data_IF_917707246240
#
_entry.id   IF_917707246240
#
_cell.length_a   1.000
_cell.length_b   1.000
_cell.length_c   1.000
_cell.angle_alpha   90.00
_cell.angle_beta   90.00
_cell.angle_gamma   90.00
#
_symmetry.space_group_name_H-M   'P 1'
#
loop_
_entity.id
_entity.type
_entity.pdbx_description
1 polymer ?
#
# COMPACT_ATOMS: atom_id res chain seq x y z
N UNK A 1 -2.93 24.63 -4.57
CA UNK A 1 -3.32 26.03 -5.20
C UNK A 1 -2.50 26.97 -4.71
N UNK A 2 -2.27 27.32 -3.60
CA UNK A 2 -1.59 28.41 -3.22
C UNK A 2 0.36 28.77 -3.71
N UNK A 3 0.40 27.31 -3.22
CA UNK A 3 1.90 27.33 -4.05
C UNK A 3 2.28 27.16 -5.74
N UNK A 4 1.02 26.86 -6.14
CA UNK A 4 0.82 26.94 -7.87
C UNK A 4 0.80 28.42 -8.23
N UNK A 5 0.18 29.07 -7.67
CA UNK A 5 -0.19 30.39 -7.87
C UNK A 5 1.02 31.23 -7.44
N UNK A 6 1.85 30.75 -6.70
CA UNK A 6 3.17 31.29 -6.10
C UNK A 6 4.39 31.10 -7.30
N UNK A 7 3.97 30.06 -8.10
CA UNK A 7 4.70 29.28 -9.01
C UNK A 7 4.53 29.35 -10.78
N UNK A 8 3.77 30.64 -10.58
CA UNK A 8 3.37 31.07 -11.82
C UNK A 8 2.22 29.97 -12.62
N UNK A 9 2.26 28.84 -12.22
CA UNK A 9 1.44 28.00 -12.59
C UNK A 9 -0.28 27.84 -12.47
N UNK A 10 -1.30 29.12 -12.19
CA UNK A 10 -2.43 28.83 -11.21
C UNK A 10 -3.42 28.49 -12.10
N UNK A 11 -3.01 27.76 -13.16
CA UNK A 11 -4.04 27.01 -14.52
C UNK A 11 -4.09 25.47 -14.30
N UNK A 12 -2.65 24.89 -13.30
CA UNK A 12 -2.73 23.56 -13.10
C UNK A 12 -3.57 23.41 -11.85
N UNK A 13 -4.79 22.66 -12.35
CA UNK A 13 -6.02 21.59 -11.54
C UNK A 13 -4.97 21.13 -10.38
N UNK A 14 -5.57 21.20 -9.26
CA UNK A 14 -5.59 20.55 -7.89
C UNK A 14 -6.89 20.02 -7.48
N UNK A 15 -6.61 18.38 -7.56
CA UNK A 15 -7.88 17.78 -7.53
C UNK A 15 -7.17 17.04 -6.21
N UNK A 16 -8.32 17.04 -5.31
CA UNK A 16 -7.97 15.96 -3.68
C UNK A 16 -8.90 14.83 -3.88
N UNK A 17 -8.74 13.87 -3.52
CA UNK A 17 -9.62 12.62 -2.98
C UNK A 17 -10.06 12.84 -1.95
N UNK A 18 -11.24 13.70 -1.33
CA UNK A 18 -11.91 14.06 -0.60
C UNK A 18 -13.13 13.20 0.01
N UNK A 19 -13.36 12.39 0.68
CA UNK A 19 -14.49 11.45 0.95
C UNK A 19 -15.43 12.46 1.67
N UNK A 20 -15.63 13.51 2.29
CA UNK A 20 -16.70 14.17 2.60
C UNK A 20 -17.19 14.80 1.65
N UNK A 21 -16.81 14.67 0.21
CA UNK A 21 -17.76 15.59 -1.10
C UNK A 21 -17.61 17.20 -0.52
N UNK A 22 -16.49 17.92 0.21
CA UNK A 22 -16.35 19.42 0.31
C UNK A 22 -15.52 20.03 -0.86
N UNK A 23 -14.96 19.15 -1.78
CA UNK A 23 -14.68 19.90 -2.92
C UNK A 23 -15.26 19.06 -4.13
N UNK A 24 -15.79 20.17 -5.26
CA UNK A 24 -16.54 19.78 -6.09
C UNK A 24 -15.62 19.72 -7.33
N UNK A 25 -14.60 18.69 -8.14
CA UNK A 25 -13.58 19.08 -8.73
C UNK A 25 -14.28 18.76 -10.65
N UNK A 26 -14.88 20.34 -10.81
CA UNK A 26 -15.52 20.01 -12.38
C UNK A 26 -14.36 19.22 -13.34
N UNK A 27 -14.95 18.51 -14.44
CA UNK A 27 -14.59 17.73 -15.07
C UNK A 27 -13.67 16.73 -14.74
N UNK A 28 -13.25 16.23 -13.55
CA UNK A 28 -13.00 15.21 -12.98
C UNK A 28 -14.14 14.23 -12.22
N UNK A 29 -14.25 12.77 -13.03
CA UNK A 29 -15.36 11.94 -12.42
C UNK A 29 -14.37 10.54 -11.94
N UNK A 30 -14.77 10.35 -11.18
CA UNK A 30 -14.15 8.72 -10.35
C UNK A 30 -15.53 7.64 -11.30
N UNK A 31 -14.67 7.31 -12.39
CA UNK A 31 -15.27 5.92 -12.68
C UNK A 31 -14.90 4.66 -11.43
N UNK A 32 -16.33 3.32 -11.36
CA UNK A 32 -15.79 2.31 -11.03
C UNK A 32 -14.49 2.01 -11.04
N UNK A 33 -14.00 1.86 -12.18
CA UNK A 33 -12.40 1.54 -12.76
C UNK A 33 -11.28 1.55 -11.93
N UNK A 34 -11.71 3.42 -12.35
CA UNK A 34 -10.35 4.01 -11.43
C UNK A 34 -10.51 4.06 -10.05
N UNK A 35 -11.53 3.69 -9.28
CA UNK A 35 -11.53 3.11 -8.12
C UNK A 35 -11.04 1.77 -8.03
N UNK A 36 -11.21 0.75 -8.71
CA UNK A 36 -10.92 -0.69 -8.63
C UNK A 36 -9.35 -0.40 -8.71
N UNK A 37 -8.68 0.25 -9.79
CA UNK A 37 -7.59 0.34 -10.28
C UNK A 37 -6.62 1.15 -8.87
N UNK A 38 -7.58 1.95 -8.40
CA UNK A 38 -6.84 2.49 -7.34
C UNK A 38 -6.25 1.71 -6.09
N UNK A 39 -7.28 0.59 -5.48
CA UNK A 39 -7.60 -0.29 -4.97
C UNK A 39 -6.23 -1.13 -4.83
N UNK A 40 -6.19 -1.43 -6.57
CA UNK A 40 -4.91 -2.52 -6.58
C UNK A 40 -3.74 -1.87 -6.44
N UNK A 41 -3.87 -0.58 -6.81
CA UNK A 41 -2.36 0.51 -6.50
C UNK A 41 -1.83 0.18 -4.81
N UNK A 42 -3.34 0.55 -4.21
CA UNK A 42 -2.63 0.13 -2.49
C UNK A 42 -2.22 -1.60 -2.03
N UNK A 43 -3.14 -2.21 -2.96
CA UNK A 43 -1.99 -3.74 -2.44
C UNK A 43 -0.81 -4.14 -3.17
N UNK A 44 -0.82 -3.44 -4.22
CA UNK A 44 0.69 -3.45 -4.99
C UNK A 44 1.35 -2.73 -3.70
N UNK A 45 1.07 -1.34 -3.26
CA UNK A 45 2.07 -1.02 -2.30
C UNK A 45 2.32 -1.66 -1.05
N UNK A 46 1.46 -1.97 -0.82
CA UNK A 46 0.85 -3.13 0.44
C UNK A 46 2.41 -4.00 0.43
N UNK A 47 2.34 -4.81 -1.46
CA UNK A 47 3.19 -5.90 -1.12
C UNK A 47 4.54 -5.58 -1.48
N UNK A 48 5.16 -4.07 -2.16
CA UNK A 48 6.41 -3.99 -1.96
C UNK A 48 6.97 -3.53 -0.48
N UNK A 49 6.05 -3.05 0.13
CA UNK A 49 6.22 -2.53 1.65
C UNK A 49 7.11 -3.60 2.60
N UNK A 50 5.83 -4.94 2.32
CA UNK A 50 6.13 -6.01 3.09
C UNK A 50 7.29 -6.70 2.84
N UNK A 51 7.45 -7.34 0.91
CA UNK A 51 8.18 -7.79 0.37
C UNK A 51 9.76 -6.75 0.54
N UNK A 52 9.79 -5.67 0.26
CA UNK A 52 11.34 -4.90 -0.05
C UNK A 52 11.78 -4.81 1.48
N UNK A 53 11.05 -4.09 2.08
CA UNK A 53 11.13 -4.11 3.95
C UNK A 53 11.73 -5.13 4.60
N UNK A 54 11.45 -6.45 3.88
CA UNK A 54 12.07 -7.76 4.30
C UNK A 54 13.33 -8.31 4.23
N UNK A 55 13.78 -7.60 2.92
CA UNK A 55 14.88 -8.60 2.49
C UNK A 55 16.15 -7.70 1.78
N UNK A 56 15.42 -5.91 1.81
CA UNK A 56 16.76 -4.97 1.41
C UNK A 56 17.95 -4.89 2.80
N UNK A 57 17.59 -4.91 3.74
CA UNK A 57 18.51 -5.40 5.20
C UNK A 57 19.59 -6.15 4.72
N UNK A 58 18.85 -7.17 4.26
CA UNK A 58 19.83 -8.58 4.02
C UNK A 58 20.47 -8.78 3.00
N UNK A 59 20.33 -7.90 1.91
CA UNK A 59 20.92 -7.88 0.47
C UNK A 59 22.27 -8.10 0.23
N UNK A 60 22.80 -8.95 -0.92
CA UNK A 60 24.02 -9.40 -0.85
C UNK A 60 24.78 -8.21 -1.59
N UNK A 61 24.20 -7.71 -2.18
CA UNK A 61 24.25 -6.58 -3.25
C UNK A 61 23.93 -5.24 -2.93
N UNK A 62 24.75 -4.27 -2.52
CA UNK A 62 23.80 -2.83 -1.84
C UNK A 62 22.83 -2.40 -2.88
N UNK A 63 21.73 -1.82 -3.11
CA UNK A 63 20.61 -1.55 -3.54
C UNK A 63 19.89 -2.71 -4.87
N UNK A 64 20.79 -3.67 -4.82
CA UNK A 64 20.02 -4.68 -5.96
C UNK A 64 18.52 -4.47 -5.24
N UNK A 65 17.81 -4.82 -4.37
CA UNK A 65 16.75 -4.99 -3.66
C UNK A 65 16.05 -3.88 -4.10
N UNK A 66 16.35 -2.46 -4.18
CA UNK A 66 15.38 -1.76 -4.81
C UNK A 66 15.55 -1.25 -6.34
N UNK A 67 16.46 -1.67 -7.08
CA UNK A 67 16.62 -2.34 -8.30
C UNK A 67 15.36 -2.99 -8.73
N UNK A 68 15.46 -4.39 -7.71
CA UNK A 68 13.98 -5.06 -7.76
C UNK A 68 12.64 -4.37 -7.85
N UNK A 69 12.87 -3.29 -6.94
CA UNK A 69 11.40 -3.10 -6.51
C UNK A 69 11.04 -1.83 -8.12
N UNK A 70 12.30 -1.24 -8.37
CA UNK A 70 11.92 -0.32 -9.75
C UNK A 70 10.87 -1.09 -10.76
N UNK A 71 11.64 -2.33 -11.16
CA UNK A 71 11.55 -3.30 -12.01
C UNK A 71 9.79 -3.21 -11.72
N UNK A 72 9.26 -4.22 -10.85
CA UNK A 72 8.44 -4.80 -10.45
C UNK A 72 7.21 -3.51 -10.44
N UNK A 73 7.87 -2.44 -9.75
CA UNK A 73 7.16 -1.20 -9.72
C UNK A 73 6.64 -0.97 -11.30
N UNK A 74 7.45 -0.71 -11.83
CA UNK A 74 6.98 -0.19 -13.00
C UNK A 74 5.98 -1.61 -13.94
N UNK A 75 6.29 -2.60 -13.99
CA UNK A 75 5.34 -3.91 -14.55
C UNK A 75 3.77 -3.67 -13.61
N UNK A 76 3.93 -3.27 -11.96
CA UNK A 76 2.73 -2.74 -11.57
C UNK A 76 1.70 -1.85 -12.39
N UNK A 77 2.41 -0.39 -12.24
CA UNK A 77 2.29 0.46 -12.90
C UNK A 77 1.38 -0.04 -14.34
N UNK A 78 2.33 -0.63 -15.19
CA UNK A 78 1.96 -0.62 -16.69
C UNK A 78 0.70 -1.60 -16.81
N UNK A 79 0.28 -2.74 -15.94
CA UNK A 79 -0.78 -3.45 -15.37
C UNK A 79 -2.06 -2.84 -14.98
N UNK A 80 -1.58 -1.67 -14.75
CA UNK A 80 -3.18 -0.82 -14.64
C UNK A 80 -3.53 0.02 -15.57
N UNK A 81 -2.37 1.31 -15.92
CA UNK A 81 -2.23 2.03 -16.77
C UNK A 81 -2.26 1.63 -18.89
N UNK A 82 -1.43 0.63 -18.99
CA UNK A 82 -1.22 0.60 -20.30
C UNK A 82 -2.25 -0.73 -20.93
N UNK A 83 -2.91 -0.42 -21.69
CA UNK A 83 -3.83 -1.55 -22.39
C UNK A 83 -3.21 -2.54 -22.74
N UNK A 84 -1.88 -2.39 -23.03
CA UNK A 84 -1.37 -3.39 -24.26
C UNK A 84 -0.62 -4.66 -22.57
N UNK A 85 -0.58 -4.04 -21.79
CA UNK A 85 -0.17 -4.81 -20.32
C UNK A 85 -1.10 -6.18 -20.47
N UNK A 86 -0.49 -7.82 -20.55
CA UNK A 86 -1.44 -8.35 -20.70
C UNK A 86 -1.59 -9.92 -19.30
N UNK A 87 -0.69 -8.76 -18.24
CA UNK A 87 -0.50 -9.25 -16.98
C UNK A 87 -1.40 -9.08 -16.43
N UNK A 88 -2.26 -9.99 -15.50
CA UNK A 88 -3.54 -9.91 -14.61
C UNK A 88 -3.02 -9.11 -13.50
N UNK A 89 -3.95 -8.72 -12.64
CA UNK A 89 -3.47 -8.37 -11.18
C UNK A 89 -3.09 -9.05 -10.58
N UNK A 90 -3.75 -10.16 -10.34
CA UNK A 90 -3.25 -11.57 -9.91
C UNK A 90 -1.92 -11.82 -10.10
N UNK A 91 -1.92 -11.95 -11.07
CA UNK A 91 -0.41 -12.54 -11.79
C UNK A 91 0.68 -11.60 -11.62
N UNK A 92 0.46 -10.39 -11.31
CA UNK A 92 1.09 -9.07 -10.87
C UNK A 92 1.90 -9.18 -9.07
N UNK A 93 0.96 -9.62 -8.18
CA UNK A 93 0.71 -9.97 -7.36
C UNK A 93 1.17 -10.96 -6.96
N UNK A 94 1.61 -12.05 -7.69
CA UNK A 94 2.41 -13.26 -7.82
C UNK A 94 3.81 -12.91 -8.54
N UNK A 95 3.98 -12.54 -9.02
CA UNK A 95 5.05 -12.01 -9.24
C UNK A 95 6.20 -11.17 -8.68
N UNK A 96 5.30 -9.87 -7.67
CA UNK A 96 5.79 -9.61 -7.03
C UNK A 96 7.17 -10.46 -5.79
N UNK A 97 5.17 -10.96 -5.41
CA UNK A 97 6.07 -11.99 -4.03
C UNK A 97 7.22 -13.10 -4.51
N UNK A 98 6.81 -13.99 -5.60
CA UNK A 98 8.21 -14.83 -6.16
C UNK A 98 9.34 -14.38 -6.89
N UNK A 99 9.31 -12.93 -7.11
CA UNK A 99 10.55 -12.51 -7.23
C UNK A 99 11.45 -12.02 -5.78
N UNK A 100 10.57 -11.58 -4.83
CA UNK A 100 11.19 -11.62 -3.66
C UNK A 100 11.54 -12.22 -2.96
N UNK A 101 10.49 -13.60 -2.78
CA UNK A 101 10.94 -14.42 -2.30
C UNK A 101 12.13 -15.37 -2.89
N UNK A 102 12.13 -14.99 -4.13
CA UNK A 102 13.85 -16.20 -4.58
C UNK A 102 15.10 -14.94 -4.56
N UNK A 103 14.60 -13.81 -3.72
CA UNK A 103 15.92 -12.48 -3.78
C UNK A 103 17.29 -13.39 -3.11
N UNK A 104 18.14 -12.82 -3.80
CA UNK A 104 19.36 -13.14 -2.75
C UNK A 104 19.73 -12.50 -1.46
N UNK A 105 19.56 -12.85 -0.35
CA UNK A 105 19.98 -12.61 1.00
C UNK A 105 21.37 -13.13 1.84
N UNK A 106 21.39 -12.48 2.74
CA UNK A 106 22.31 -13.26 3.79
C UNK A 106 21.27 -13.70 4.56
N UNK A 107 20.84 -15.13 4.71
CA UNK A 107 20.21 -15.56 5.68
C UNK A 107 20.85 -15.94 7.09
N UNK A 108 22.63 -15.80 6.98
CA UNK A 108 23.24 -15.61 8.39
C UNK A 108 22.42 -14.90 9.28
N UNK A 109 22.22 -13.41 8.83
CA UNK A 109 22.25 -12.02 9.50
C UNK A 109 20.44 -12.21 10.16
N UNK A 110 21.15 -11.75 11.38
CA UNK A 110 19.75 -11.23 12.43
C UNK A 110 19.57 -10.04 12.74
N UNK A 111 18.40 -9.30 12.67
CA UNK A 111 18.32 -7.50 12.96
C UNK A 111 17.31 -7.81 13.53
N UNK A 112 17.48 -6.78 14.51
CA UNK A 112 15.73 -6.45 15.31
C UNK A 112 14.72 -6.02 14.42
N UNK A 113 14.00 -6.54 14.43
CA UNK A 113 12.37 -6.27 14.12
C UNK A 113 11.53 -4.84 14.59
N UNK A 114 11.63 -3.78 13.97
CA UNK A 114 11.16 -2.30 14.53
C UNK A 114 9.82 -1.88 13.59
N UNK A 115 8.78 -2.31 14.42
CA UNK A 115 7.66 -1.74 14.18
C UNK A 115 7.28 -0.13 14.08
N UNK A 116 6.80 0.41 13.09
CA UNK A 116 6.59 1.60 12.70
C UNK A 116 5.34 2.00 12.71
N UNK A 117 5.09 2.64 13.88
CA UNK A 117 3.38 2.70 14.25
C UNK A 117 2.92 4.70 14.19
N UNK A 118 1.97 4.69 14.37
CA UNK A 118 1.39 6.49 14.03
C UNK A 118 0.33 7.07 13.76
N UNK A 119 0.27 8.18 13.16
CA UNK A 119 -0.94 8.69 12.00
C UNK A 119 -0.43 8.16 11.26
N UNK A 120 -1.75 8.02 10.12
CA UNK A 120 -1.79 7.19 8.63
C UNK A 120 -0.77 8.54 7.45
N UNK A 121 -0.69 9.41 7.77
CA UNK A 121 0.09 10.54 6.84
C UNK A 121 1.67 10.14 7.72
N UNK A 122 1.80 10.38 8.36
CA UNK A 122 3.19 10.31 8.86
C UNK A 122 3.82 9.19 8.47
N UNK A 123 3.03 8.02 8.74
CA UNK A 123 3.42 6.83 8.45
C UNK A 123 4.02 6.12 7.50
N UNK A 124 2.97 6.62 6.60
CA UNK A 124 3.37 6.29 5.40
C UNK A 124 3.98 7.54 4.11
N UNK A 125 4.25 8.42 4.65
CA UNK A 125 4.91 9.23 3.80
C UNK A 125 6.56 9.59 4.38
N UNK A 126 7.21 9.19 3.99
CA UNK A 126 8.87 9.12 3.91
C UNK A 126 8.97 10.77 4.56
N UNK A 127 8.89 11.98 3.54
CA UNK A 127 8.87 13.34 3.74
C UNK A 127 8.60 13.78 4.74
N UNK A 128 7.25 13.00 5.62
CA UNK A 128 6.57 13.41 6.87
C UNK A 128 7.18 12.88 8.09
N UNK A 129 8.11 11.66 7.87
CA UNK A 129 9.01 10.83 8.93
C UNK A 129 10.03 11.01 8.95
N UNK A 130 10.79 12.03 7.95
CA UNK A 130 12.17 11.64 7.78
C UNK A 130 12.40 10.79 7.44
N UNK A 131 12.20 10.20 6.47
CA UNK A 131 12.79 8.60 6.03
C UNK A 131 12.95 7.61 7.16
N UNK A 132 12.48 7.47 7.61
CA UNK A 132 12.30 6.38 9.33
C UNK A 132 12.81 5.15 8.50
N UNK A 133 12.54 4.35 7.62
CA UNK A 133 12.53 2.93 7.14
C UNK A 133 14.04 3.12 6.89
N UNK A 134 14.63 4.26 5.79
CA UNK A 134 16.26 4.22 5.36
C UNK A 134 16.80 4.95 6.88
N UNK A 135 16.12 5.07 8.20
CA UNK A 135 17.28 5.18 9.23
C UNK A 135 17.02 4.13 10.15
N UNK A 136 16.36 3.43 9.88
CA UNK A 136 16.05 2.39 10.91
C UNK A 136 17.44 1.04 10.22
N UNK A 137 16.95 0.91 8.59
CA UNK A 137 17.45 0.24 7.85
C UNK A 137 19.17 0.31 8.00
N UNK A 138 19.34 1.69 8.12
CA UNK A 138 20.60 2.05 8.50
C UNK A 138 21.47 2.13 9.87
N UNK A 139 20.69 2.01 11.11
CA UNK A 139 21.01 1.37 12.20
C UNK A 139 21.13 0.20 12.54
N UNK A 140 20.81 -0.75 11.26
CA UNK A 140 20.98 -2.17 11.64
C UNK A 140 19.63 -2.77 12.11
N UNK A 141 18.67 -2.01 11.74
CA UNK A 141 17.31 -2.90 12.08
C UNK A 141 16.19 -3.26 10.97
N UNK A 142 15.25 -3.93 10.99
CA UNK A 142 14.23 -4.48 10.18
C UNK A 142 12.97 -3.65 10.16
N UNK A 143 13.02 -2.64 9.38
CA UNK A 143 11.75 -1.77 9.41
C UNK A 143 10.71 -2.95 8.96
N UNK A 144 9.48 -2.80 9.83
CA UNK A 144 8.21 -3.53 9.60
C UNK A 144 6.81 -1.99 9.77
N UNK A 145 6.12 -1.85 8.54
CA UNK A 145 5.18 -1.19 8.24
C UNK A 145 4.13 -1.35 8.67
N UNK A 146 2.64 -1.89 8.95
CA UNK A 146 1.83 -2.07 8.68
C UNK A 146 1.25 -2.09 7.49
N UNK A 147 0.43 -2.78 6.71
CA UNK A 147 -0.35 -2.56 5.73
C UNK A 147 -1.33 -1.24 5.63
N UNK A 148 -1.22 -0.78 4.40
CA UNK A 148 -2.29 0.57 4.58
C UNK A 148 -4.13 0.15 3.95
N UNK A 149 -4.11 -1.20 3.87
CA UNK A 149 -5.28 -1.48 4.28
C UNK A 149 -5.86 -2.04 5.09
N UNK A 150 -4.90 -2.55 5.86
CA UNK A 150 -5.36 -2.71 7.96
C UNK A 150 -5.46 -1.87 8.21
N UNK A 151 -4.87 -0.11 7.95
CA UNK A 151 -6.00 0.97 8.45
C UNK A 151 -7.21 0.84 7.79
N UNK A 152 -7.88 0.89 7.01
CA UNK A 152 -9.24 0.87 6.17
C UNK A 152 -9.97 -0.02 7.05
N UNK A 153 -9.84 -1.27 7.28
CA UNK A 153 -10.32 -2.53 7.91
C UNK A 153 -10.56 -1.93 9.08
N UNK A 154 -9.55 -1.00 10.21
CA UNK A 154 -9.54 -0.93 11.41
C UNK A 154 -10.48 0.77 10.99
N UNK A 155 -10.90 1.46 10.59
CA UNK A 155 -11.73 2.10 10.47
C UNK A 155 -13.29 1.64 10.12
N UNK A 156 -12.98 0.53 9.36
CA UNK A 156 -14.47 0.09 8.44
C UNK A 156 -14.98 -0.83 10.15
N UNK A 157 -14.00 -1.39 11.08
CA UNK A 157 -14.50 -1.88 12.43
C UNK A 157 -14.64 -1.09 13.45
N UNK A 158 -14.46 0.32 13.40
CA UNK A 158 -14.74 1.41 14.14
C UNK A 158 -16.50 1.33 13.42
N UNK A 159 -16.89 1.59 12.82
CA UNK A 159 -18.21 1.45 12.71
C UNK A 159 -19.35 0.29 13.43
N UNK A 160 -18.80 -0.79 13.18
CA UNK A 160 -19.30 -2.07 13.66
C UNK A 160 -19.29 -2.23 14.84
N UNK A 161 -17.84 -1.75 15.82
CA UNK A 161 -18.44 -1.34 17.50
C UNK A 161 -19.17 -0.01 18.07
N UNK A 162 -19.33 1.01 16.59
CA UNK A 162 -20.47 2.16 17.17
C UNK A 162 -21.88 1.28 17.56
N UNK A 163 -21.80 0.79 16.06
CA UNK A 163 -23.21 0.18 16.15
C UNK A 163 -23.57 -0.53 17.26
N UNK A 164 -22.84 -1.54 17.68
CA UNK A 164 -22.86 -2.40 19.01
C UNK A 164 -22.89 -1.76 20.44
N UNK A 165 -21.80 -0.82 20.62
CA UNK A 165 -21.52 -0.47 21.75
C UNK A 165 -22.30 0.96 21.96
N UNK A 166 -22.86 2.15 21.05
CA UNK A 166 -22.49 3.66 20.83
C UNK A 166 -24.07 3.81 20.07
N UNK A 167 -24.87 2.27 20.05
CA UNK A 167 -26.43 2.88 19.28
C UNK A 167 -26.07 3.11 17.91
N UNK A 168 -24.96 3.33 17.27
CA UNK A 168 -25.38 4.29 15.76
C UNK A 168 -26.35 2.88 15.10
N UNK A 169 -26.91 3.34 13.89
CA UNK A 169 -27.94 2.60 12.80
C UNK A 169 -27.39 1.69 12.21
N UNK A 170 -28.03 0.15 12.02
CA UNK A 170 -27.14 -0.83 11.28
C UNK A 170 -27.53 -0.55 10.36
N UNK A 171 -27.35 0.77 9.35
CA UNK A 171 -26.45 0.93 7.99
C UNK A 171 -25.39 1.15 8.51
N UNK A 172 -24.77 1.47 9.07
CA UNK A 172 -23.28 1.25 9.17
C UNK A 172 -22.69 0.49 9.25
N UNK A 173 -23.16 -0.45 10.23
CA UNK A 173 -22.15 -1.77 10.45
C UNK A 173 -22.70 -2.87 9.38
N UNK A 174 -23.75 -3.12 8.23
CA UNK A 174 -23.90 -3.48 7.59
C UNK A 174 -23.25 -2.83 6.07
N UNK A 175 -22.75 -1.46 6.29
CA UNK A 175 -21.33 -0.96 5.21
C UNK A 175 -19.86 -1.61 5.47
N UNK A 176 -19.91 -1.21 6.77
CA UNK A 176 -18.55 -2.24 7.35
C UNK A 176 -18.35 -3.46 7.17
N UNK A 177 -19.24 -4.38 7.50
CA UNK A 177 -19.30 -5.46 6.90
C UNK A 177 -18.83 -5.74 5.42
N UNK A 178 -19.36 -5.07 4.85
CA UNK A 178 -19.71 -4.88 3.44
C UNK A 178 -18.15 -4.52 2.24
N UNK A 179 -17.48 -3.80 3.64
CA UNK A 179 -16.07 -3.12 3.34
C UNK A 179 -15.14 -4.02 3.71
N UNK A 180 -15.48 -4.14 4.32
CA UNK A 180 -13.90 -5.44 5.41
C UNK A 180 -14.14 -6.36 3.88
N UNK A 181 -15.27 -7.38 3.65
CA UNK A 181 -15.35 -8.18 2.87
C UNK A 181 -15.06 -8.30 1.79
N UNK A 182 -15.08 -6.72 1.34
CA UNK A 182 -14.57 -6.35 0.01
C UNK A 182 -13.01 -5.93 -0.12
N UNK A 183 -12.67 -5.91 0.47
CA UNK A 183 -10.97 -5.39 1.08
C UNK A 183 -10.79 -6.77 0.61
N UNK A 184 -10.97 -7.84 1.96
CA UNK A 184 -10.92 -8.88 1.61
C UNK A 184 -10.54 -9.63 0.34
N UNK A 185 -11.62 -9.80 -0.54
CA UNK A 185 -11.77 -10.29 -1.78
C UNK A 185 -10.84 -9.78 -2.79
N UNK A 186 -10.58 -8.52 -2.54
CA UNK A 186 -9.40 -7.65 -3.41
C UNK A 186 -7.33 -7.87 -3.09
N UNK A 187 -7.84 -8.05 -1.62
CA UNK A 187 -6.50 -8.69 -1.41
C UNK A 187 -6.06 -10.17 -1.33
N UNK A 188 -7.36 -10.63 -1.81
CA UNK A 188 -7.04 -12.25 -2.03
C UNK A 188 -5.50 -13.23 -2.82
N UNK A 189 -5.31 -12.13 -4.26
CA UNK A 189 -4.41 -12.80 -4.90
C UNK A 189 -3.31 -12.46 -4.19
N UNK A 190 -2.72 -11.49 -3.28
CA UNK A 190 -2.01 -11.13 -2.90
C UNK A 190 -1.76 -12.21 -1.39
N UNK A 191 -2.41 -12.00 -1.00
CA UNK A 191 -2.67 -13.33 0.36
C UNK A 191 -2.69 -14.45 -0.29
N UNK A 192 -2.56 -15.50 -1.52
CA UNK A 192 -2.60 -16.24 -2.03
C UNK A 192 -1.62 -16.53 -2.72
N UNK A 193 -0.32 -15.46 -3.01
CA UNK A 193 0.76 -15.07 -2.84
C UNK A 193 2.07 -15.29 -2.27
N UNK A 194 1.43 -14.91 -1.26
CA UNK A 194 2.21 -14.04 0.18
C UNK A 194 2.29 -16.03 0.72
N UNK A 195 0.96 -16.60 1.20
CA UNK A 195 0.39 -18.00 1.56
C UNK A 195 1.59 -18.88 1.06
N UNK A 196 2.17 -18.89 -0.18
CA UNK A 196 3.08 -19.88 -0.83
C UNK A 196 4.66 -19.41 -0.82
N UNK A 197 4.91 -17.94 -0.07
CA UNK A 197 6.42 -17.83 0.14
C UNK A 197 6.37 -18.94 1.49
N UNK A 198 8.02 -18.51 1.26
CA UNK A 198 8.64 -19.09 2.33
C UNK A 198 9.07 -18.17 3.26
N UNK A 199 9.43 -16.51 2.91
CA UNK A 199 9.56 -15.50 3.55
C UNK A 199 8.83 -14.47 4.10
N UNK A 200 7.76 -14.55 3.56
CA UNK A 200 6.91 -13.77 4.13
C UNK A 200 5.44 -14.31 4.48
N UNK A 201 4.64 -13.60 5.56
CA UNK A 201 3.81 -14.26 6.50
C UNK A 201 2.26 -13.20 5.35
N UNK A 202 1.63 -13.67 5.44
CA UNK A 202 0.15 -12.94 5.08
C UNK A 202 -0.51 -12.33 5.88
N UNK A 203 -0.73 -11.32 5.79
CA UNK A 203 -1.69 -9.98 6.53
C UNK A 203 -2.79 -10.80 7.37
#
# INVERSE_FOLDING_TARGET
RRALQKAGCPQIPVISVNANGMEKNEGFKFSPGLILDAIHAIVYGDLFMRCLYRVRPYELTPGSADALHEKWKQIAIDSLTDPKCKLSYAQVCRGIVEAFDAFPIDETLRKPRVGIVGEILVKYMPLANNHLVQVLEAEGAEAVVPDMLDFFNYCLLGGEYRHEFLGAGITADMLAKVGIKSIRAVRQPAIDALKKSRRFEPP
#
